data_IF_214696001922
#
_entry.id   IF_214696001922
#
_cell.length_a   1.000
_cell.length_b   1.000
_cell.length_c   1.000
_cell.angle_alpha   90.00
_cell.angle_beta   90.00
_cell.angle_gamma   90.00
#
_symmetry.space_group_name_H-M   'P 1'
#
loop_
_entity.id
_entity.type
_entity.pdbx_description
1 polymer ?
#
# COMPACT_ATOMS: atom_id res chain seq x y z
N UNK A 1 6.64 12.18 46.05
CA UNK A 1 5.65 11.56 45.10
C UNK A 1 4.86 12.67 44.81
N UNK A 2 4.76 13.55 43.76
CA UNK A 2 3.86 14.58 43.67
C UNK A 2 2.51 13.73 43.45
N UNK A 3 1.58 14.33 43.70
CA UNK A 3 0.26 13.81 44.46
C UNK A 3 0.18 14.58 42.86
N UNK A 4 -0.79 13.11 42.48
CA UNK A 4 -1.80 13.38 41.04
C UNK A 4 -3.20 13.78 41.53
N UNK A 5 -4.16 14.37 41.22
CA UNK A 5 -5.29 15.01 41.39
C UNK A 5 -6.00 13.46 40.82
N UNK A 6 -7.25 12.96 41.72
CA UNK A 6 -8.09 11.67 40.93
C UNK A 6 -7.69 10.82 40.91
N UNK A 7 -6.25 10.47 41.41
CA UNK A 7 -5.47 9.38 41.21
C UNK A 7 -5.12 8.28 42.28
N UNK A 8 -5.50 6.79 42.40
CA UNK A 8 -4.74 6.10 42.93
C UNK A 8 -3.64 5.00 42.30
N UNK A 9 -2.52 4.88 43.28
CA UNK A 9 -1.71 4.13 42.91
C UNK A 9 -1.88 2.56 43.21
N UNK A 10 -2.09 1.62 42.52
CA UNK A 10 -2.44 0.05 42.93
C UNK A 10 -1.40 -1.43 42.19
N UNK A 11 -0.71 -1.82 42.93
CA UNK A 11 0.05 -2.81 42.41
C UNK A 11 1.23 -2.41 40.71
N UNK A 12 1.39 -0.94 41.11
CA UNK A 12 2.22 -0.33 40.16
C UNK A 12 1.21 -0.01 39.18
N UNK A 13 0.42 -0.02 38.97
CA UNK A 13 -0.44 1.00 38.11
C UNK A 13 -1.44 2.26 38.65
N UNK A 14 -1.21 3.15 37.71
CA UNK A 14 -2.10 4.53 38.40
C UNK A 14 -3.84 4.27 37.95
N UNK A 15 -4.83 4.44 38.78
CA UNK A 15 -6.34 4.68 38.02
C UNK A 15 -6.34 5.60 38.60
N UNK A 16 -7.40 6.46 37.37
CA UNK A 16 -7.86 7.48 37.40
C UNK A 16 -9.33 7.15 38.97
N UNK A 17 -9.52 7.77 40.00
CA UNK A 17 -10.36 7.47 41.14
C UNK A 17 -11.23 8.87 41.28
N UNK A 18 -12.20 8.44 40.86
CA UNK A 18 -12.83 10.12 40.66
C UNK A 18 -14.35 10.26 41.39
N UNK A 19 -14.96 10.68 42.64
CA UNK A 19 -16.42 10.64 42.71
C UNK A 19 -16.78 11.43 41.87
N UNK A 20 -18.45 11.21 41.33
CA UNK A 20 -19.22 11.60 40.50
C UNK A 20 -20.00 12.56 40.76
N UNK A 21 -20.10 13.85 40.42
CA UNK A 21 -21.55 14.88 40.80
C UNK A 21 -22.73 14.38 41.05
N UNK A 22 -23.73 14.81 42.22
CA UNK A 22 -24.75 13.86 42.14
C UNK A 22 -25.61 14.27 40.94
N UNK A 23 -25.65 15.02 40.16
CA UNK A 23 -26.68 15.29 39.11
C UNK A 23 -26.43 14.60 37.94
N UNK A 24 -25.13 13.95 37.78
CA UNK A 24 -24.47 12.99 37.28
C UNK A 24 -24.16 12.02 37.20
N UNK A 25 -24.75 10.81 38.58
CA UNK A 25 -24.65 10.04 39.02
C UNK A 25 -25.73 9.35 38.04
N UNK A 26 -26.71 9.03 37.57
CA UNK A 26 -27.49 8.43 36.87
C UNK A 26 -27.20 7.99 35.41
N UNK A 27 -26.20 8.72 35.10
CA UNK A 27 -25.48 8.56 33.87
C UNK A 27 -24.49 7.43 34.38
N UNK A 28 -23.16 7.91 35.43
CA UNK A 28 -21.64 7.23 35.31
C UNK A 28 -21.57 6.54 36.48
N UNK A 29 -22.82 6.52 37.04
CA UNK A 29 -22.21 5.98 38.76
C UNK A 29 -21.88 6.71 39.35
N UNK A 30 -21.70 6.31 40.85
CA UNK A 30 -21.03 6.71 42.39
C UNK A 30 -19.63 6.88 41.69
N UNK A 31 -18.90 6.22 41.26
CA UNK A 31 -17.45 6.35 41.35
C UNK A 31 -17.05 6.26 39.87
N UNK A 32 -15.97 6.60 38.92
CA UNK A 32 -15.23 6.50 38.14
C UNK A 32 -13.82 5.66 38.05
N UNK A 33 -13.62 4.69 38.30
CA UNK A 33 -12.63 3.94 38.18
C UNK A 33 -12.04 3.27 36.96
N UNK A 34 -10.65 4.18 36.69
CA UNK A 34 -10.39 3.43 35.32
C UNK A 34 -8.59 3.49 35.51
N UNK A 35 -8.07 2.60 34.73
CA UNK A 35 -6.22 2.31 34.78
C UNK A 35 -6.37 3.21 33.68
N UNK A 36 -5.20 4.37 33.64
CA UNK A 36 -4.37 4.78 33.22
C UNK A 36 -3.44 4.47 32.79
N UNK A 37 -2.22 4.40 33.02
CA UNK A 37 -0.62 4.06 33.12
C UNK A 37 -0.23 3.46 34.04
N UNK A 38 1.09 2.58 33.80
CA UNK A 38 1.84 2.42 35.00
C UNK A 38 3.07 3.07 35.33
N UNK A 39 3.25 4.70 34.36
CA UNK A 39 4.28 5.66 33.75
C UNK A 39 3.77 7.08 34.72
N UNK A 40 3.99 7.71 35.88
CA UNK A 40 3.23 8.54 36.56
C UNK A 40 2.88 9.68 35.73
N UNK A 41 4.17 10.12 34.79
CA UNK A 41 4.03 11.38 33.93
C UNK A 41 3.07 11.01 33.15
N UNK A 42 2.71 10.05 32.74
CA UNK A 42 1.92 9.57 31.78
C UNK A 42 0.16 9.68 32.16
N UNK A 43 0.16 8.76 33.44
CA UNK A 43 -0.62 8.64 34.51
C UNK A 43 -1.39 10.17 34.83
N UNK A 44 -0.53 11.38 34.97
CA UNK A 44 -0.82 12.79 35.59
C UNK A 44 -1.38 13.50 34.00
N UNK A 45 -0.61 13.23 33.12
CA UNK A 45 -1.32 13.69 32.08
C UNK A 45 -2.69 13.03 31.47
N UNK A 46 -2.75 11.93 31.80
CA UNK A 46 -3.87 11.65 31.45
C UNK A 46 -4.96 11.34 32.35
N UNK A 47 -4.65 11.65 34.21
CA UNK A 47 -5.86 12.01 34.52
C UNK A 47 -6.34 13.50 34.17
N UNK A 48 -5.37 14.49 33.76
CA UNK A 48 -5.95 15.90 33.98
C UNK A 48 -6.56 15.66 32.29
N UNK A 49 -6.54 15.17 31.33
CA UNK A 49 -7.31 15.45 30.50
C UNK A 49 -8.60 14.31 30.50
N UNK A 50 -8.84 13.55 30.96
CA UNK A 50 -9.73 12.80 30.99
C UNK A 50 -11.10 13.63 32.39
N UNK A 51 -9.94 14.38 33.39
CA UNK A 51 -11.07 15.57 34.16
C UNK A 51 -11.57 16.58 33.38
N UNK A 52 -11.08 16.85 32.78
CA UNK A 52 -11.57 18.16 31.76
C UNK A 52 -12.70 17.50 30.36
N UNK A 53 -12.20 15.94 30.36
CA UNK A 53 -13.69 16.21 29.48
C UNK A 53 -14.49 15.20 30.17
N UNK A 54 -14.76 14.56 31.38
CA UNK A 54 -15.77 14.85 32.39
C UNK A 54 -16.46 15.70 32.72
N UNK A 55 -15.67 16.66 33.06
CA UNK A 55 -16.35 18.17 34.03
C UNK A 55 -16.94 18.84 32.20
N UNK A 56 -16.19 18.63 30.73
CA UNK A 56 -17.22 19.26 30.19
C UNK A 56 -18.77 18.48 29.54
N UNK A 57 -18.39 16.97 29.88
CA UNK A 57 -19.50 16.31 30.09
C UNK A 57 -20.84 16.64 31.26
N UNK A 58 -20.04 16.85 32.40
CA UNK A 58 -21.02 16.93 33.55
C UNK A 58 -21.78 18.12 33.30
N UNK A 59 -21.26 19.50 32.97
CA UNK A 59 -21.72 20.66 32.59
C UNK A 59 -22.53 21.21 31.59
N UNK A 60 -22.77 19.85 30.75
CA UNK A 60 -23.53 19.99 29.54
C UNK A 60 -25.07 20.06 30.34
N UNK A 61 -25.60 21.14 30.30
CA UNK A 61 -27.40 20.90 31.20
C UNK A 61 -28.41 20.42 30.40
N UNK A 62 -28.28 20.20 29.36
CA UNK A 62 -29.37 19.94 28.25
C UNK A 62 -29.28 18.30 27.92
N UNK A 63 -28.67 17.65 28.05
CA UNK A 63 -28.64 15.98 28.37
C UNK A 63 -27.05 15.35 28.49
N UNK A 64 -27.14 15.06 29.79
CA UNK A 64 -25.82 14.50 30.36
C UNK A 64 -25.75 13.25 29.59
N UNK A 65 -25.16 12.60 28.40
CA UNK A 65 -24.76 11.42 27.91
C UNK A 65 -23.78 10.61 28.60
N UNK A 66 -23.31 9.63 28.66
CA UNK A 66 -21.68 8.90 29.33
C UNK A 66 -20.87 8.82 28.30
N UNK A 67 -20.18 9.30 28.39
CA UNK A 67 -18.81 9.65 27.48
C UNK A 67 -18.17 8.16 27.38
N UNK A 68 -17.47 6.84 26.47
CA UNK A 68 -16.93 5.99 26.49
C UNK A 68 -15.44 6.36 26.89
N UNK A 69 -15.45 6.32 28.44
CA UNK A 69 -13.63 6.49 28.84
C UNK A 69 -12.85 6.00 28.76
N UNK A 70 -12.88 4.22 28.28
CA UNK A 70 -11.88 3.25 27.82
C UNK A 70 -11.33 4.15 26.64
N UNK A 71 -12.55 4.09 25.70
CA UNK A 71 -12.28 4.46 24.15
C UNK A 71 -11.21 6.21 24.14
N UNK A 72 -12.24 6.67 25.41
CA UNK A 72 -11.27 8.28 25.36
C UNK A 72 -9.73 7.95 25.90
N UNK A 73 -8.94 6.73 26.72
CA UNK A 73 -8.12 6.90 27.54
C UNK A 73 -7.44 5.91 26.71
N UNK A 74 -7.50 5.60 25.88
CA UNK A 74 -7.10 4.68 24.73
C UNK A 74 -6.56 5.45 23.65
N UNK A 75 -7.40 6.77 23.24
CA UNK A 75 -6.94 8.04 22.55
C UNK A 75 -6.09 8.92 22.65
N UNK A 76 -5.73 8.58 25.04
CA UNK A 76 -4.57 9.53 24.77
C UNK A 76 -3.51 8.89 25.24
N UNK A 77 -3.19 7.37 24.27
CA UNK A 77 -1.79 6.89 24.52
C UNK A 77 -1.38 7.14 23.47
N UNK A 78 0.08 7.11 23.40
CA UNK A 78 0.97 7.55 21.89
C UNK A 78 0.29 6.40 21.19
N UNK A 79 -0.14 6.13 19.97
CA UNK A 79 -0.15 5.62 18.60
C UNK A 79 0.73 4.75 18.78
N UNK A 80 1.30 3.38 18.96
CA UNK A 80 1.98 2.60 18.30
C UNK A 80 2.14 2.34 17.34
N UNK A 81 2.34 2.59 16.28
CA UNK A 81 2.77 2.05 14.64
C UNK A 81 3.57 1.28 14.50
N UNK A 82 3.48 0.27 14.66
CA UNK A 82 3.81 -0.79 13.98
C UNK A 82 3.90 -0.98 12.48
N UNK A 83 5.21 -1.44 11.79
CA UNK A 83 5.28 -1.16 10.44
C UNK A 83 4.37 -2.09 9.76
N UNK A 84 3.58 -3.17 9.92
CA UNK A 84 2.70 -4.33 9.59
C UNK A 84 1.47 -3.20 9.40
N UNK A 85 1.22 -2.82 10.75
CA UNK A 85 -0.16 -2.18 10.62
C UNK A 85 -0.07 -0.51 9.43
N UNK A 86 0.95 0.07 9.70
CA UNK A 86 1.09 1.39 8.58
C UNK A 86 1.08 0.60 7.63
N UNK A 87 1.43 0.04 7.47
CA UNK A 87 1.40 -0.86 5.49
C UNK A 87 0.24 -1.45 4.99
N UNK A 88 -0.23 -1.69 5.83
CA UNK A 88 -2.05 -2.20 5.42
C UNK A 88 -3.44 -0.96 5.46
N UNK A 89 -2.73 0.05 6.58
CA UNK A 89 -3.36 1.24 6.17
C UNK A 89 -2.88 1.98 4.64
N UNK A 90 -1.07 2.72 4.57
CA UNK A 90 -0.90 2.30 3.42
C UNK A 90 -1.46 2.09 2.18
N UNK A 91 -1.70 0.87 2.02
CA UNK A 91 -1.93 -0.11 0.75
C UNK A 91 -3.80 0.18 0.70
N UNK A 92 -4.48 0.42 1.76
CA UNK A 92 -6.01 0.44 1.82
C UNK A 92 -6.18 2.06 0.63
N UNK A 93 -5.21 2.89 1.35
CA UNK A 93 -5.39 4.14 -0.02
C UNK A 93 -4.96 4.20 -1.13
N UNK A 94 -4.81 2.96 -1.29
CA UNK A 94 -3.79 3.26 -2.76
C UNK A 94 -4.47 2.22 -3.92
N UNK A 95 -4.41 2.33 -5.41
CA UNK A 95 -4.99 1.77 -6.36
C UNK A 95 -3.47 0.80 -6.93
N UNK A 96 -3.28 -0.10 -6.14
CA UNK A 96 -1.94 -0.75 -6.87
C UNK A 96 -1.58 -2.02 -6.40
N UNK A 97 -0.64 -2.88 -7.35
CA UNK A 97 -0.36 -4.20 -7.03
C UNK A 97 -0.07 -4.51 -5.27
N UNK A 98 -0.57 -4.61 -4.24
CA UNK A 98 -0.41 -5.02 -2.89
C UNK A 98 0.42 -5.78 -3.17
N UNK A 99 0.77 -6.90 -3.69
CA UNK A 99 1.75 -7.72 -3.20
C UNK A 99 3.09 -7.83 -3.05
N UNK A 100 3.90 -6.98 -3.70
CA UNK A 100 5.21 -6.46 -3.97
C UNK A 100 5.60 -6.19 -2.59
N UNK A 101 4.62 -4.53 -1.85
CA UNK A 101 5.17 -3.22 -0.78
C UNK A 101 5.05 -5.01 0.46
N UNK A 102 3.97 -5.65 0.30
CA UNK A 102 3.79 -6.71 1.07
C UNK A 102 5.08 -7.83 1.30
N UNK A 103 5.31 -8.40 0.43
CA UNK A 103 6.85 -9.26 0.50
C UNK A 103 7.91 -8.50 0.58
N UNK A 104 7.63 -7.09 0.46
CA UNK A 104 9.04 -5.92 1.20
C UNK A 104 9.00 -5.66 2.66
N UNK A 105 7.79 -5.80 2.68
CA UNK A 105 7.42 -5.19 4.45
C UNK A 105 7.87 -6.77 5.48
N UNK A 106 7.50 -8.01 4.53
CA UNK A 106 7.45 -9.44 5.39
C UNK A 106 8.99 -9.44 5.75
N UNK A 107 9.44 -9.52 4.50
CA UNK A 107 11.25 -9.86 4.57
C UNK A 107 11.25 -8.81 5.46
N UNK A 108 11.35 -7.71 5.32
CA UNK A 108 12.13 -6.67 6.43
C UNK A 108 11.57 -7.05 7.89
N UNK A 109 10.81 -7.22 8.27
CA UNK A 109 9.87 -7.52 9.43
C UNK A 109 10.48 -8.92 10.26
N UNK A 110 10.82 -10.07 8.98
CA UNK A 110 11.59 -11.00 9.51
C UNK A 110 12.86 -10.90 10.06
N UNK A 111 13.73 -9.75 9.74
CA UNK A 111 15.03 -9.61 10.07
C UNK A 111 15.10 -8.73 11.23
N UNK A 112 14.51 -7.64 10.87
CA UNK A 112 14.17 -6.04 11.73
C UNK A 112 13.18 -6.03 12.86
N UNK A 113 11.97 -7.02 12.98
CA UNK A 113 10.81 -7.44 14.13
C UNK A 113 10.25 -5.98 13.64
N UNK A 114 8.80 -6.55 13.61
CA UNK A 114 7.71 -5.72 13.57
C UNK A 114 7.85 -4.71 14.74
N UNK A 115 8.59 -3.46 15.01
CA UNK A 115 8.72 -2.18 15.41
C UNK A 115 7.66 -0.99 14.85
N UNK A 116 7.74 -0.48 15.80
CA UNK A 116 7.61 1.09 15.53
C UNK A 116 7.98 1.84 14.77
N UNK A 117 7.49 2.34 13.75
CA UNK A 117 8.21 3.24 12.83
C UNK A 117 9.51 4.01 12.88
N UNK A 118 9.26 4.59 13.80
CA UNK A 118 10.24 5.83 14.46
C UNK A 118 11.46 4.90 15.02
N UNK A 119 11.41 3.67 15.17
CA UNK A 119 12.69 2.89 15.84
C UNK A 119 13.80 2.02 14.78
N UNK A 120 13.07 2.13 13.46
CA UNK A 120 14.08 1.64 11.94
C UNK A 120 15.12 3.20 12.21
N UNK A 121 16.21 1.90 11.47
CA UNK A 121 17.34 2.57 11.65
C UNK A 121 18.33 2.68 10.12
N UNK A 122 18.93 3.21 10.35
CA UNK A 122 19.99 3.02 8.77
C UNK A 122 20.74 1.58 8.65
N UNK A 123 21.34 1.31 9.78
CA UNK A 123 21.56 0.11 9.97
C UNK A 123 20.75 -1.02 9.26
N UNK A 124 19.69 -1.35 10.12
CA UNK A 124 18.51 -2.06 10.05
C UNK A 124 18.32 -2.18 8.25
N UNK A 125 18.52 -1.09 7.64
CA UNK A 125 17.86 -0.87 6.24
C UNK A 125 19.30 -1.52 5.15
N UNK A 126 20.46 -1.10 5.51
CA UNK A 126 21.41 -2.02 5.10
C UNK A 126 21.52 -3.23 5.47
N UNK A 127 21.24 -3.69 6.96
CA UNK A 127 21.44 -5.00 6.70
C UNK A 127 20.14 -5.69 6.26
N UNK A 128 19.07 -5.00 5.80
CA UNK A 128 18.27 -5.59 4.78
C UNK A 128 18.48 -5.41 3.57
N UNK A 129 19.61 -4.79 2.83
CA UNK A 129 20.05 -4.98 1.75
C UNK A 129 21.04 -5.98 1.16
N UNK A 130 22.53 -5.70 2.75
CA UNK A 130 22.73 -7.14 2.59
C UNK A 130 22.20 -8.42 2.82
N UNK A 131 20.88 -8.89 3.34
CA UNK A 131 20.66 -10.01 3.16
C UNK A 131 19.89 -10.60 1.98
N UNK A 132 18.92 -9.30 1.65
CA UNK A 132 18.61 -9.39 -0.28
C UNK A 132 19.67 -10.07 -1.22
N UNK A 133 20.83 -9.33 -0.71
CA UNK A 133 22.44 -9.55 -1.76
C UNK A 133 22.38 -11.29 -1.34
N UNK A 134 22.58 -11.75 -0.03
CA UNK A 134 23.34 -12.89 -0.03
C UNK A 134 22.01 -13.83 -0.53
N UNK A 135 20.71 -13.22 -0.43
CA UNK A 135 19.80 -14.45 -1.13
C UNK A 135 19.89 -14.80 -2.75
N UNK A 136 20.83 -14.12 -3.22
CA UNK A 136 21.18 -13.78 -5.06
C UNK A 136 19.84 -13.18 -5.56
N UNK A 137 19.09 -12.32 -4.60
CA UNK A 137 18.18 -11.27 -5.81
C UNK A 137 19.30 -10.70 -6.50
N UNK A 138 18.37 -10.12 -7.87
CA UNK A 138 19.08 -8.95 -8.68
C UNK A 138 19.17 -7.47 -8.14
N UNK A 139 20.06 -6.80 -8.61
CA UNK A 139 19.89 -5.89 -7.93
C UNK A 139 18.52 -4.52 -8.42
N UNK A 140 17.96 -4.73 -9.40
CA UNK A 140 16.58 -4.04 -9.64
C UNK A 140 15.51 -4.56 -8.78
N UNK A 141 15.90 -5.91 -8.85
CA UNK A 141 14.58 -6.07 -7.15
C UNK A 141 14.42 -6.00 -5.69
N UNK A 142 16.03 -5.81 -5.51
CA UNK A 142 16.27 -5.19 -4.14
C UNK A 142 15.90 -3.55 -4.14
N UNK A 143 16.39 -3.01 -5.22
CA UNK A 143 16.11 -1.88 -5.70
C UNK A 143 14.36 -1.31 -5.31
N UNK A 144 13.56 -2.59 -6.03
CA UNK A 144 12.04 -2.35 -6.24
C UNK A 144 11.65 -2.57 -4.10
N UNK A 145 12.18 -3.30 -3.38
CA UNK A 145 12.04 -3.55 -2.45
C UNK A 145 12.10 -2.57 -1.41
N UNK A 146 13.47 -2.01 -1.76
CA UNK A 146 13.71 -0.85 -0.75
C UNK A 146 12.65 0.26 -0.90
N UNK A 147 12.26 0.69 -2.43
CA UNK A 147 11.05 1.92 -2.86
C UNK A 147 10.16 1.64 -2.51
N UNK A 148 9.41 0.07 -2.08
CA UNK A 148 8.56 -0.15 -1.91
C UNK A 148 8.57 0.87 0.06
N UNK A 149 9.66 -0.03 0.90
CA UNK A 149 9.67 0.23 1.73
C UNK A 149 9.38 1.47 2.18
N UNK A 150 10.84 2.64 1.82
CA UNK A 150 11.17 3.71 1.65
C UNK A 150 9.53 4.56 1.44
N UNK A 151 8.36 4.07 0.33
CA UNK A 151 7.36 4.72 0.25
C UNK A 151 6.36 4.68 1.84
N UNK A 152 6.32 3.39 1.95
CA UNK A 152 5.53 3.09 3.07
C UNK A 152 5.97 4.12 4.48
N UNK A 153 7.56 4.13 4.82
CA UNK A 153 8.11 4.97 5.61
C UNK A 153 8.01 6.59 5.97
N UNK A 154 7.84 7.15 4.54
CA UNK A 154 7.92 8.29 3.74
C UNK A 154 6.22 8.42 4.23
N UNK A 155 5.52 7.84 3.78
CA UNK A 155 3.75 7.90 4.06
C UNK A 155 3.72 7.60 5.96
N UNK A 156 4.11 6.68 6.57
CA UNK A 156 3.93 7.21 8.24
C UNK A 156 4.92 8.13 8.75
N UNK A 157 6.00 8.80 8.17
CA UNK A 157 6.35 10.21 8.99
C UNK A 157 5.56 11.24 8.57
N UNK A 158 4.87 11.41 7.38
CA UNK A 158 4.07 12.54 7.18
C UNK A 158 2.85 12.46 8.02
N UNK A 159 2.20 11.48 7.96
CA UNK A 159 1.20 11.26 8.70
C UNK A 159 1.44 11.09 10.35
N UNK A 160 2.13 10.51 11.09
CA UNK A 160 2.48 10.75 12.05
C UNK A 160 3.34 12.07 12.52
N UNK A 161 3.79 12.97 11.84
CA UNK A 161 3.73 13.87 11.84
C UNK A 161 5.61 14.16 12.79
N UNK A 162 6.34 13.00 12.40
CA UNK A 162 7.44 12.36 12.47
C UNK A 162 8.80 13.06 11.73
N UNK A 163 9.66 14.17 12.05
CA UNK A 163 10.94 14.74 12.00
C UNK A 163 11.94 13.69 11.87
N UNK A 164 12.19 13.14 10.85
CA UNK A 164 12.97 11.68 10.63
C UNK A 164 13.00 11.24 9.65
N UNK A 165 14.87 11.20 9.32
CA UNK A 165 15.11 10.93 7.86
C UNK A 165 14.91 9.41 7.31
N UNK A 166 14.51 9.35 6.51
CA UNK A 166 13.86 7.55 5.72
C UNK A 166 15.06 7.01 5.66
N UNK A 167 14.96 6.07 6.62
CA UNK A 167 16.63 5.27 6.47
C UNK A 167 16.47 4.44 5.29
N UNK A 168 16.10 4.07 4.47
CA UNK A 168 15.54 3.71 2.94
C UNK A 168 15.95 4.67 1.88
N UNK A 169 15.91 6.38 2.19
CA UNK A 169 16.13 7.12 1.71
C UNK A 169 18.02 6.69 0.94
N UNK A 170 17.88 7.00 -0.31
CA UNK A 170 19.70 7.22 -1.35
C UNK A 170 20.36 5.75 -0.60
N UNK A 171 19.80 4.49 -0.56
CA UNK A 171 20.51 3.46 0.01
C UNK A 171 21.33 2.90 -1.00
N UNK A 172 22.61 2.57 -1.25
CA UNK A 172 23.84 2.53 -2.18
C UNK A 172 23.17 0.59 -2.17
N UNK A 173 23.35 0.24 -3.48
CA UNK A 173 23.38 -1.36 -3.85
C UNK A 173 24.74 -1.22 -4.37
N UNK A 174 25.42 -2.13 -4.13
CA UNK A 174 26.87 -3.03 -5.15
C UNK A 174 26.76 -3.16 -6.35
N UNK A 175 26.98 -2.64 -7.27
CA UNK A 175 26.85 -3.19 -8.83
C UNK A 175 25.29 -2.82 -9.51
N UNK A 176 24.59 -2.09 -8.84
CA UNK A 176 23.38 -1.59 -9.42
C UNK A 176 23.45 -1.64 -11.09
N UNK A 177 22.69 -2.32 -11.41
CA UNK A 177 21.88 -2.49 -12.92
C UNK A 177 23.22 -2.97 -13.56
N UNK A 178 23.95 -3.74 -13.02
CA UNK A 178 25.28 -4.76 -14.04
C UNK A 178 24.80 -6.05 -13.93
N UNK A 179 24.05 -6.88 -13.29
CA UNK A 179 23.03 -7.32 -13.22
C UNK A 179 22.46 -7.65 -14.14
N UNK A 180 22.03 -6.63 -14.78
CA UNK A 180 20.75 -6.37 -15.68
C UNK A 180 21.37 -7.37 -17.36
N UNK A 181 20.85 -8.21 -17.41
CA UNK A 181 20.78 -8.61 -18.97
C UNK A 181 19.92 -7.81 -20.18
N UNK A 182 20.65 -7.41 -21.16
CA UNK A 182 19.69 -7.02 -22.36
C UNK A 182 19.38 -8.55 -22.93
N UNK A 183 17.82 -8.34 -23.43
CA UNK A 183 17.00 -9.06 -24.28
C UNK A 183 17.94 -8.87 -25.39
N UNK A 184 17.72 -10.02 -26.28
CA UNK A 184 18.03 -10.12 -27.36
C UNK A 184 16.69 -9.47 -28.44
N UNK A 185 16.92 -9.07 -29.63
CA UNK A 185 16.02 -8.52 -30.50
C UNK A 185 15.85 -9.37 -31.77
N UNK A 186 14.87 -9.87 -32.31
CA UNK A 186 14.22 -10.55 -33.13
C UNK A 186 14.80 -9.88 -34.37
N UNK A 187 15.14 -10.38 -35.45
CA UNK A 187 15.85 -9.82 -37.03
C UNK A 187 14.01 -9.54 -37.94
N UNK A 188 14.14 -9.25 -38.66
CA UNK A 188 13.31 -9.09 -39.47
C UNK A 188 12.24 -10.74 -40.22
N UNK A 189 13.71 -11.53 -40.44
CA UNK A 189 13.58 -12.86 -40.82
C UNK A 189 12.64 -13.92 -39.94
N UNK A 190 13.38 -13.64 -39.03
CA UNK A 190 12.61 -14.28 -37.69
C UNK A 190 11.15 -14.06 -36.99
N UNK A 191 11.04 -12.62 -37.40
CA UNK A 191 9.56 -12.30 -36.85
C UNK A 191 8.75 -12.44 -38.13
N UNK A 192 8.95 -12.28 -39.29
CA UNK A 192 8.40 -12.85 -40.35
C UNK A 192 7.68 -14.29 -40.23
N UNK A 193 9.49 -14.87 -40.65
CA UNK A 193 8.73 -16.93 -39.83
C UNK A 193 8.06 -16.99 -38.86
N UNK A 194 8.17 -16.16 -37.54
CA UNK A 194 7.46 -16.55 -36.44
C UNK A 194 5.71 -15.73 -36.77
N UNK A 195 5.67 -15.41 -38.01
CA UNK A 195 3.95 -14.97 -37.63
C UNK A 195 3.50 -15.40 -38.87
N UNK A 196 4.29 -16.25 -39.71
CA UNK A 196 4.16 -16.98 -40.79
C UNK A 196 3.01 -18.18 -40.38
N UNK A 197 3.93 -18.54 -39.12
CA UNK A 197 3.41 -19.70 -38.62
C UNK A 197 2.54 -19.59 -37.67
N UNK A 198 2.63 -18.35 -37.19
CA UNK A 198 1.22 -18.25 -36.31
C UNK A 198 0.01 -18.14 -36.60
N UNK A 199 -0.40 -17.08 -38.22
CA UNK A 199 -1.63 -17.45 -39.06
C UNK A 199 -1.67 -18.40 -39.37
N UNK A 200 -0.52 -19.49 -39.82
CA UNK A 200 -0.51 -20.86 -40.25
C UNK A 200 -1.65 -22.18 -39.41
N UNK A 201 -1.71 -21.74 -38.01
CA UNK A 201 -1.55 -22.31 -37.00
C UNK A 201 -2.97 -22.95 -36.53
N UNK A 202 -4.19 -21.55 -37.10
CA UNK A 202 -5.68 -21.37 -36.07
C UNK A 202 -5.70 -20.79 -35.01
N UNK A 203 -4.76 -21.04 -34.75
CA UNK A 203 -4.98 -20.74 -32.82
C UNK A 203 -4.78 -19.60 -32.42
N UNK A 204 -5.86 -18.89 -31.77
CA UNK A 204 -6.32 -17.60 -31.12
C UNK A 204 -5.34 -16.93 -30.41
N UNK A 205 -4.59 -17.65 -29.78
CA UNK A 205 -3.67 -17.22 -28.65
C UNK A 205 -2.32 -16.88 -29.34
N UNK A 206 -2.13 -17.66 -30.42
CA UNK A 206 -0.75 -17.24 -31.86
C UNK A 206 -0.66 -16.17 -32.50
N UNK A 207 -2.28 -15.77 -32.76
CA UNK A 207 -2.17 -14.48 -33.33
C UNK A 207 -1.99 -13.11 -32.36
N UNK A 208 -1.62 -13.50 -31.24
CA UNK A 208 -1.47 -12.32 -30.49
C UNK A 208 -0.05 -12.06 -30.82
N UNK A 209 0.45 -12.88 -31.43
CA UNK A 209 2.22 -12.70 -31.83
C UNK A 209 2.76 -11.32 -32.66
N UNK A 210 1.74 -11.73 -34.20
CA UNK A 210 2.17 -10.47 -35.18
C UNK A 210 1.25 -9.14 -34.51
N UNK A 211 -0.19 -9.47 -33.50
CA UNK A 211 -0.74 -8.33 -33.14
C UNK A 211 -0.10 -7.49 -32.39
N UNK A 212 0.76 -8.03 -31.14
CA UNK A 212 1.57 -7.40 -30.31
C UNK A 212 3.11 -6.63 -31.13
N UNK A 213 3.19 -7.81 -32.17
CA UNK A 213 5.15 -7.08 -32.58
C UNK A 213 4.17 -5.87 -33.69
N UNK A 214 3.57 -5.94 -34.33
CA UNK A 214 3.32 -5.01 -35.34
C UNK A 214 2.47 -3.54 -34.88
N UNK A 215 1.98 -3.91 -33.76
CA UNK A 215 0.77 -2.41 -32.94
C UNK A 215 1.44 -2.12 -31.62
N UNK A 216 2.34 -2.71 -30.79
CA UNK A 216 3.21 -2.65 -30.28
C UNK A 216 2.56 -2.11 -28.87
N UNK A 217 1.50 -2.38 -29.03
CA UNK A 217 0.29 -2.63 -28.15
C UNK A 217 0.96 -3.91 -26.81
N UNK A 218 0.33 -2.83 -25.45
CA UNK A 218 0.49 -4.16 -24.57
C UNK A 218 -0.45 -5.20 -24.74
N UNK A 219 0.40 -6.36 -24.04
CA UNK A 219 -0.52 -7.65 -23.87
C UNK A 219 -1.91 -7.12 -23.31
N UNK A 220 -2.09 -7.24 -22.64
CA UNK A 220 -3.63 -6.53 -21.62
C UNK A 220 -4.90 -5.59 -22.66
N UNK A 221 -3.83 -4.48 -23.43
CA UNK A 221 -4.69 -3.87 -24.64
C UNK A 221 -5.31 -4.39 -25.81
N UNK A 222 -4.48 -5.66 -26.30
CA UNK A 222 -5.14 -6.45 -27.42
C UNK A 222 -6.11 -7.24 -26.87
N UNK A 223 -5.68 -8.58 -25.73
CA UNK A 223 -6.68 -9.24 -24.91
C UNK A 223 -7.82 -8.65 -24.90
N UNK A 224 -8.18 -7.61 -24.32
CA UNK A 224 -9.05 -6.85 -23.90
C UNK A 224 -9.48 -5.77 -24.63
N UNK A 225 -9.93 -5.80 -25.74
CA UNK A 225 -10.53 -5.04 -27.28
C UNK A 225 -11.83 -5.67 -27.39
N UNK A 226 -12.75 -5.18 -27.15
CA UNK A 226 -13.89 -5.17 -27.62
C UNK A 226 -14.14 -5.31 -29.13
N UNK A 227 -15.50 -5.42 -29.84
CA UNK A 227 -15.65 -5.35 -31.34
C UNK A 227 -15.68 -3.92 -31.86
N UNK A 228 -16.52 -3.40 -30.74
CA UNK A 228 -16.52 -2.06 -30.85
C UNK A 228 -15.25 -1.27 -31.20
N UNK A 229 -14.24 -1.76 -30.37
CA UNK A 229 -12.72 -1.22 -30.65
C UNK A 229 -12.37 -1.40 -31.69
N UNK A 230 -12.57 -2.27 -32.46
CA UNK A 230 -12.22 -2.75 -33.70
C UNK A 230 -13.26 -2.34 -35.12
N UNK A 231 -11.83 -1.47 -35.91
CA UNK A 231 -12.72 -0.15 -37.24
C UNK A 231 -11.82 -1.24 -38.27
N UNK A 232 -12.39 -2.21 -38.90
CA UNK A 232 -11.95 -3.10 -39.98
C UNK A 232 -11.96 -2.51 -41.46
N UNK A 233 -12.84 -1.73 -41.28
CA UNK A 233 -13.25 -0.89 -42.37
C UNK A 233 -12.16 0.57 -42.85
N UNK A 234 -11.67 0.71 -41.80
CA UNK A 234 -10.70 2.07 -41.82
C UNK A 234 -9.00 1.51 -41.26
N UNK A 235 -8.84 -0.06 -41.41
CA UNK A 235 -7.78 -0.41 -40.47
C UNK A 235 -7.43 -0.43 -39.61
N UNK A 236 -8.15 0.00 -37.92
CA UNK A 236 -8.01 0.95 -36.84
C UNK A 236 -8.56 0.26 -35.69
N UNK A 237 -7.83 0.50 -34.76
CA UNK A 237 -8.53 -0.52 -33.51
C UNK A 237 -8.03 0.66 -32.11
N UNK A 238 -9.16 0.87 -31.47
CA UNK A 238 -9.22 1.97 -30.61
C UNK A 238 -8.90 1.12 -29.22
N UNK A 239 -7.86 1.71 -28.58
CA UNK A 239 -7.46 1.37 -27.32
C UNK A 239 -7.89 2.55 -26.50
N UNK A 240 -8.88 2.31 -25.53
CA UNK A 240 -10.03 3.27 -24.47
C UNK A 240 -10.17 2.04 -23.37
N UNK A 241 -10.08 2.46 -22.46
CA UNK A 241 -10.47 1.78 -20.92
C UNK A 241 -12.16 1.54 -21.45
N UNK A 242 -12.39 0.24 -21.21
CA UNK A 242 -14.00 -0.27 -21.16
C UNK A 242 -14.34 -1.18 -19.47
N UNK A 243 -14.65 -2.55 -19.23
CA UNK A 243 -15.60 -2.87 -18.66
C UNK A 243 -14.42 -4.08 -18.21
N UNK A 244 -13.61 -4.56 -19.03
CA UNK A 244 -12.89 -5.85 -19.05
C UNK A 244 -11.44 -5.35 -18.76
N UNK A 245 -11.43 -3.78 -18.72
CA UNK A 245 -9.80 -3.58 -19.06
C UNK A 245 -9.65 -2.12 -18.96
N UNK A 246 -8.73 -1.57 -17.52
CA UNK A 246 -8.57 -0.68 -17.31
C UNK A 246 -7.01 -0.33 -18.20
N UNK A 247 -6.85 1.02 -18.67
CA UNK A 247 -5.43 1.75 -18.97
C UNK A 247 -4.87 2.16 -17.93
N UNK A 248 -3.35 1.85 -17.94
CA UNK A 248 -2.29 1.84 -17.08
C UNK A 248 -2.50 3.37 -16.77
N UNK A 249 -2.68 4.36 -17.89
CA UNK A 249 -2.29 5.99 -17.62
C UNK A 249 -3.26 6.39 -18.87
N UNK A 250 -3.76 7.75 -18.24
CA UNK A 250 -4.69 8.08 -19.26
C UNK A 250 -4.38 8.67 -20.75
N UNK A 251 -2.77 8.85 -20.55
CA UNK A 251 -2.15 8.73 -22.06
C UNK A 251 -2.44 7.30 -22.96
N UNK A 252 -2.30 6.67 -22.36
CA UNK A 252 -2.43 5.23 -22.72
C UNK A 252 -3.83 5.21 -24.19
N UNK A 253 -4.31 6.06 -23.82
CA UNK A 253 -5.76 5.88 -24.47
C UNK A 253 -5.55 6.22 -25.82
N UNK A 254 -5.05 5.76 -27.58
CA UNK A 254 -4.77 6.08 -28.63
C UNK A 254 -5.57 5.31 -29.64
N UNK A 255 -5.44 5.33 -31.19
CA UNK A 255 -5.78 4.79 -32.36
C UNK A 255 -4.58 4.37 -32.65
N UNK A 256 -4.90 3.31 -33.09
CA UNK A 256 -3.74 2.41 -33.82
C UNK A 256 -3.99 2.03 -35.07
N UNK A 257 -2.99 1.98 -36.15
CA UNK A 257 -3.28 1.52 -37.27
C UNK A 257 -3.35 -0.17 -37.37
N UNK A 258 -4.11 -0.86 -37.83
CA UNK A 258 -3.62 -2.00 -38.47
C UNK A 258 -2.87 -2.42 -39.73
N UNK A 259 -1.71 -3.20 -39.43
CA UNK A 259 -0.81 -3.63 -40.83
C UNK A 259 -0.09 -4.36 -41.15
N UNK A 260 -0.06 -4.52 -42.11
CA UNK A 260 0.65 -6.05 -42.25
C UNK A 260 -0.19 -7.10 -41.93
N UNK A 261 1.30 -7.41 -40.83
CA UNK A 261 0.91 -9.64 -40.53
C UNK A 261 -0.46 -9.22 -39.29
N UNK A 262 -0.43 -7.71 -38.36
CA UNK A 262 -1.69 -7.21 -37.67
C UNK A 262 -2.44 -7.14 -37.99
N UNK A 263 -3.34 -6.90 -39.59
CA UNK A 263 -4.34 -6.75 -40.11
C UNK A 263 -5.11 -8.36 -39.93
N UNK A 264 -4.22 -9.00 -41.11
CA UNK A 264 -4.65 -10.71 -41.27
C UNK A 264 -4.54 -11.10 -39.34
N UNK A 265 -3.98 -11.14 -38.69
CA UNK A 265 -4.22 -11.72 -37.29
C UNK A 265 -5.52 -11.11 -36.99
N UNK A 266 -5.84 -9.45 -37.24
CA UNK A 266 -7.05 -9.09 -36.69
C UNK A 266 -8.53 -9.89 -37.46
N UNK A 267 -8.05 -10.22 -38.51
CA UNK A 267 -9.46 -10.58 -39.56
C UNK A 267 -9.70 -11.91 -38.90
N UNK A 268 -8.07 -13.04 -38.93
CA UNK A 268 -8.53 -14.02 -38.06
C UNK A 268 -8.96 -14.27 -37.12
N UNK A 269 -8.37 -13.20 -36.11
CA UNK A 269 -9.64 -13.75 -34.79
C UNK A 269 -10.68 -13.36 -34.77
N UNK A 270 -11.57 -12.25 -35.70
CA UNK A 270 -12.59 -11.99 -35.71
C UNK A 270 -13.23 -12.98 -36.29
N UNK A 271 -13.17 -13.80 -37.41
CA UNK A 271 -14.09 -15.20 -37.78
C UNK A 271 -13.66 -16.11 -36.87
N UNK A 272 -13.11 -16.49 -36.32
CA UNK A 272 -13.22 -17.12 -34.88
C UNK A 272 -14.07 -16.63 -33.82
N UNK A 273 -14.27 -15.52 -33.96
CA UNK A 273 -15.10 -15.37 -32.74
C UNK A 273 -16.46 -15.10 -33.31
N UNK A 274 -16.57 -15.44 -34.12
CA UNK A 274 -18.19 -15.45 -34.81
C UNK A 274 -18.93 -17.12 -34.89
N UNK A 275 -17.60 -18.08 -34.64
CA UNK A 275 -17.98 -19.62 -34.53
C UNK A 275 -17.65 -19.77 -33.19
#
# INVERSE_FOLDING_TARGET
MSHIPYTICSSGTYYYNRRVPKHAVKAYGSFIRQALSKCPEEAEAYAKRLGIVLEGSWNNTTSIQPVDIPTIISSFKPRSFVLSEITEEYLSLRVIDKKPPRVAMSGFISLAGDRDVSHYTREDAKLFVFHLEMKGNKTATIRRRINSLSAILNYAYAELDLDKRNPFSRLFIKGEGEDSHKRGTFTNEQLKWGYDKALASGSQIKLLMPLLGETGCRLAEIVGLKLEDIDLANDLIHIRANSARRLKTRSSQRTVPLVGYAKLAMEQALKQADD
#
